data_IF_735889978478
#
_entry.id   IF_735889978478
#
_cell.length_a   1.000
_cell.length_b   1.000
_cell.length_c   1.000
_cell.angle_alpha   90.00
_cell.angle_beta   90.00
_cell.angle_gamma   90.00
#
_symmetry.space_group_name_H-M   'P 1'
#
loop_
_entity.id
_entity.type
_entity.pdbx_description
1 polymer ?
#
# COMPACT_ATOMS: atom_id res chain seq x y z
N UNK A 1 25.34 -0.77 -3.76
CA UNK A 1 25.10 0.54 -3.52
C UNK A 1 23.77 1.01 -4.34
N UNK A 2 23.57 0.79 -5.81
CA UNK A 2 22.45 1.33 -6.55
C UNK A 2 21.10 0.45 -6.28
N UNK A 3 21.03 -0.65 -5.94
CA UNK A 3 19.85 -1.36 -5.76
C UNK A 3 18.83 -0.86 -4.35
N UNK A 4 19.82 -0.77 -3.25
CA UNK A 4 19.08 -0.34 -1.69
C UNK A 4 18.50 0.75 -2.15
N UNK A 5 19.41 1.79 -2.19
CA UNK A 5 19.00 3.38 -2.23
C UNK A 5 17.48 3.61 -3.56
N UNK A 6 17.54 2.43 -4.57
CA UNK A 6 16.40 3.01 -5.09
C UNK A 6 15.08 2.32 -4.32
N UNK A 7 15.35 1.00 -3.62
CA UNK A 7 14.41 0.55 -3.30
C UNK A 7 13.76 1.23 -1.90
N UNK A 8 14.78 2.14 -0.88
CA UNK A 8 14.39 3.12 -0.03
C UNK A 8 13.52 4.53 -0.64
N UNK A 9 14.12 5.10 -1.86
CA UNK A 9 13.44 5.96 -2.52
C UNK A 9 11.97 5.71 -3.18
N UNK A 10 11.78 4.51 -3.54
CA UNK A 10 9.96 3.82 -3.79
C UNK A 10 9.28 3.85 -2.56
N UNK A 11 10.40 3.24 -1.54
CA UNK A 11 9.39 3.21 -0.01
C UNK A 11 9.06 4.52 0.62
N UNK A 12 9.93 5.69 0.32
CA UNK A 12 10.00 6.73 0.58
C UNK A 12 8.29 7.66 0.30
N UNK A 13 8.03 7.18 -1.07
CA UNK A 13 6.88 8.16 -1.68
C UNK A 13 5.76 7.16 -1.23
N UNK A 14 5.68 6.40 -0.58
CA UNK A 14 4.41 5.76 0.43
C UNK A 14 4.73 6.09 1.40
N UNK A 15 5.14 7.22 1.97
CA UNK A 15 5.44 8.04 3.31
C UNK A 15 5.10 9.56 3.03
N UNK A 16 5.37 9.67 1.79
CA UNK A 16 4.66 11.44 1.35
C UNK A 16 3.09 11.85 1.78
N UNK A 17 2.23 11.25 2.11
CA UNK A 17 1.00 11.47 2.39
C UNK A 17 0.96 11.84 3.87
N UNK A 18 2.15 10.97 4.53
CA UNK A 18 1.59 11.53 6.37
C UNK A 18 2.74 12.79 6.85
N UNK A 19 2.38 13.41 7.41
CA UNK A 19 3.01 13.71 8.22
C UNK A 19 3.96 13.41 9.24
N UNK A 20 5.10 13.68 9.11
CA UNK A 20 6.24 13.16 9.88
C UNK A 20 5.76 13.25 11.17
N UNK A 21 6.32 11.70 12.02
CA UNK A 21 5.77 11.90 13.46
C UNK A 21 6.58 10.95 13.95
N UNK A 22 7.89 11.34 14.30
CA UNK A 22 9.02 11.08 15.10
C UNK A 22 8.31 10.73 16.15
N UNK A 23 7.60 9.97 17.04
CA UNK A 23 7.59 9.96 18.54
C UNK A 23 9.04 10.93 19.21
N UNK A 24 8.69 12.11 19.55
CA UNK A 24 9.77 13.25 20.58
C UNK A 24 8.67 13.63 21.03
N UNK A 25 8.86 13.27 22.38
CA UNK A 25 7.87 14.47 23.87
C UNK A 25 7.87 15.60 23.37
N UNK A 26 6.79 16.20 23.81
CA UNK A 26 6.47 18.04 23.26
C UNK A 26 7.75 18.84 23.68
N UNK A 27 8.27 19.57 22.53
CA UNK A 27 9.07 20.60 23.26
C UNK A 27 7.71 21.82 23.39
N UNK A 28 8.38 22.37 24.50
CA UNK A 28 7.26 24.00 25.17
C UNK A 28 8.07 24.72 23.91
N UNK A 29 7.80 24.69 22.80
CA UNK A 29 8.15 26.40 22.41
C UNK A 29 7.88 26.18 20.89
N UNK A 30 6.51 27.36 20.36
CA UNK A 30 6.49 27.77 19.50
C UNK A 30 7.12 28.55 18.36
N UNK A 31 8.41 27.97 17.89
CA UNK A 31 8.64 28.68 16.33
C UNK A 31 9.47 28.01 15.23
N UNK A 32 8.94 28.26 13.84
CA UNK A 32 9.18 28.63 12.41
C UNK A 32 9.66 26.79 12.26
N UNK A 33 8.97 26.42 11.36
CA UNK A 33 9.27 25.20 10.59
C UNK A 33 10.48 25.81 9.73
N UNK A 34 11.78 25.53 9.58
CA UNK A 34 12.80 26.46 9.28
C UNK A 34 12.65 25.12 7.61
N UNK A 35 13.52 25.67 6.92
CA UNK A 35 13.49 25.50 5.41
C UNK A 35 14.32 23.74 5.54
N UNK A 36 14.41 22.54 4.65
CA UNK A 36 15.39 21.66 4.63
C UNK A 36 16.58 22.09 4.30
N UNK A 37 18.03 21.52 4.98
CA UNK A 37 18.96 22.29 4.74
C UNK A 37 19.63 22.33 2.84
N UNK A 38 19.80 23.16 2.49
CA UNK A 38 20.31 23.02 0.89
C UNK A 38 20.62 22.43 0.26
N UNK A 39 21.31 21.13 0.82
CA UNK A 39 22.17 19.57 0.49
C UNK A 39 21.05 18.83 0.62
N UNK A 40 20.13 19.21 1.39
CA UNK A 40 19.31 17.77 1.15
C UNK A 40 18.30 18.20 0.03
N UNK A 41 17.65 19.52 -0.50
CA UNK A 41 17.05 19.91 -1.26
C UNK A 41 17.60 19.40 -2.57
N UNK A 42 18.88 19.55 -2.31
CA UNK A 42 19.67 19.05 -4.02
C UNK A 42 19.44 17.46 -4.32
N UNK A 43 19.48 16.57 -3.03
CA UNK A 43 19.64 15.21 -2.76
C UNK A 43 18.14 15.02 -3.80
N UNK A 44 17.29 15.30 -2.78
CA UNK A 44 15.67 15.41 -2.97
C UNK A 44 15.55 15.46 -4.82
N UNK A 45 15.95 16.81 -4.89
CA UNK A 45 15.60 17.05 -6.77
C UNK A 45 16.11 16.08 -7.18
N UNK A 46 18.18 15.34 -7.56
CA UNK A 46 18.78 14.64 -7.64
C UNK A 46 17.42 12.77 -7.58
N UNK A 47 17.40 13.02 -6.80
CA UNK A 47 16.27 11.35 -6.70
C UNK A 47 14.83 11.70 -6.97
N UNK A 48 14.23 12.70 -7.35
CA UNK A 48 12.80 12.72 -8.30
C UNK A 48 13.42 12.29 -9.81
N UNK A 49 14.42 13.00 -10.29
CA UNK A 49 15.05 12.99 -11.24
C UNK A 49 15.45 11.09 -11.93
N UNK A 50 15.92 10.75 -10.85
CA UNK A 50 16.49 9.40 -11.23
C UNK A 50 14.95 8.71 -11.22
N UNK A 51 14.24 9.18 -10.26
CA UNK A 51 12.64 8.00 -10.37
C UNK A 51 12.20 7.95 -11.61
N UNK A 52 12.25 9.45 -12.51
CA UNK A 52 11.51 9.89 -13.91
C UNK A 52 12.12 9.13 -15.07
N UNK A 53 13.36 8.32 -14.58
CA UNK A 53 14.06 7.41 -15.61
C UNK A 53 13.30 6.00 -15.62
N UNK A 54 12.72 5.54 -14.20
CA UNK A 54 12.72 4.34 -13.44
C UNK A 54 11.06 4.03 -15.10
N UNK A 55 10.45 2.90 -14.96
CA UNK A 55 10.05 2.10 -15.48
C UNK A 55 9.12 0.96 -14.17
N UNK A 56 8.03 1.29 -13.65
CA UNK A 56 7.43 0.44 -12.63
C UNK A 56 6.13 -0.52 -13.24
N UNK A 57 6.13 -1.69 -13.19
CA UNK A 57 5.61 -2.64 -13.43
C UNK A 57 4.49 -3.17 -11.54
N UNK A 58 3.21 -2.62 -11.78
CA UNK A 58 2.38 -2.91 -10.64
C UNK A 58 1.50 -4.70 -11.15
N UNK A 59 2.39 -5.63 -11.06
CA UNK A 59 1.73 -7.28 -10.91
C UNK A 59 0.73 -7.20 -9.71
N UNK A 60 -0.16 -7.43 -10.22
CA UNK A 60 -1.70 -7.87 -9.81
C UNK A 60 -2.20 -8.51 -10.16
N UNK A 61 -2.74 -10.05 -9.78
CA UNK A 61 -3.06 -11.45 -10.06
C UNK A 61 -4.41 -11.39 -10.10
N UNK A 62 -5.17 -10.57 -9.70
CA UNK A 62 -6.53 -10.39 -9.81
C UNK A 62 -7.35 -10.01 -10.83
N UNK A 63 -8.98 -9.84 -10.71
CA UNK A 63 -10.02 -9.04 -11.67
C UNK A 63 -9.69 -7.77 -11.29
N UNK A 64 -10.31 -6.80 -12.03
CA UNK A 64 -10.65 -5.71 -11.95
C UNK A 64 -11.78 -5.68 -11.09
N UNK A 65 -12.00 -6.14 -9.42
CA UNK A 65 -12.72 -5.93 -8.75
C UNK A 65 -12.70 -5.55 -7.66
N UNK A 66 -13.45 -5.46 -5.86
CA UNK A 66 -13.43 -4.91 -5.15
C UNK A 66 -12.40 -6.17 -3.91
N UNK A 67 -11.80 -6.96 -4.47
CA UNK A 67 -10.57 -7.74 -3.60
C UNK A 67 -9.46 -6.62 -2.53
N UNK A 68 -9.25 -7.26 -1.65
CA UNK A 68 -8.42 -6.41 -0.85
C UNK A 68 -7.24 -5.72 -1.75
N UNK A 69 -6.59 -6.80 -2.10
CA UNK A 69 -5.01 -6.33 -3.44
C UNK A 69 -5.44 -5.25 -4.09
N UNK A 70 -6.56 -5.36 -4.81
CA UNK A 70 -7.15 -4.36 -6.00
C UNK A 70 -7.45 -3.09 -5.09
N UNK A 71 -7.86 -3.17 -4.33
CA UNK A 71 -8.33 -1.76 -3.34
C UNK A 71 -6.69 -0.85 -2.24
N UNK A 72 -6.01 -1.88 -1.94
CA UNK A 72 -5.37 -1.63 -1.47
C UNK A 72 -4.25 -0.96 -3.02
N UNK A 73 -4.01 -1.66 -4.01
CA UNK A 73 -3.18 -1.26 -4.90
C UNK A 73 -4.11 0.32 -5.58
N UNK A 74 -5.08 0.61 -5.36
CA UNK A 74 -5.47 1.92 -5.96
C UNK A 74 -4.90 3.02 -4.88
N UNK A 75 -4.30 2.80 -3.97
CA UNK A 75 -4.21 4.50 -3.34
C UNK A 75 -3.00 4.58 -3.84
N UNK A 76 -2.02 3.57 -4.26
CA UNK A 76 -0.32 3.41 -4.91
C UNK A 76 -0.45 4.28 -6.07
N UNK A 77 -1.01 3.87 -7.47
CA UNK A 77 -0.91 4.38 -8.13
C UNK A 77 -1.08 5.52 -8.94
N UNK A 78 -1.98 6.46 -8.15
CA UNK A 78 -1.95 7.84 -8.77
C UNK A 78 -0.55 8.41 -7.95
N UNK A 79 0.12 8.44 -6.92
CA UNK A 79 1.46 8.73 -6.82
C UNK A 79 2.69 8.26 -7.22
N UNK A 80 2.40 6.79 -7.45
CA UNK A 80 3.54 6.01 -8.28
C UNK A 80 3.50 6.71 -9.62
N UNK A 81 2.38 7.26 -10.42
CA UNK A 81 2.30 7.81 -11.76
C UNK A 81 2.96 9.24 -11.67
N UNK A 82 2.72 10.10 -10.82
CA UNK A 82 2.97 11.35 -11.07
C UNK A 82 4.76 11.36 -10.43
N UNK A 83 5.52 10.04 -9.60
CA UNK A 83 6.70 9.85 -9.91
C UNK A 83 7.69 9.44 -10.42
N UNK A 84 7.31 8.13 -11.27
CA UNK A 84 8.24 7.22 -12.22
C UNK A 84 7.59 7.75 -13.55
N UNK A 85 8.76 7.36 -14.18
CA UNK A 85 8.58 7.64 -15.77
C UNK A 85 7.48 7.04 -16.41
N UNK A 86 7.25 5.85 -15.97
CA UNK A 86 5.90 4.89 -16.39
C UNK A 86 5.40 3.68 -15.89
N UNK A 87 4.51 4.04 -15.49
CA UNK A 87 3.57 3.41 -14.04
C UNK A 87 3.01 2.27 -15.45
N UNK A 88 3.27 0.73 -15.65
CA UNK A 88 2.49 -0.24 -16.19
C UNK A 88 1.54 -0.66 -14.50
N UNK A 89 0.29 -1.34 -15.10
CA UNK A 89 -0.56 -2.42 -14.17
C UNK A 89 -1.25 -3.54 -15.50
N UNK A 90 -0.69 -4.65 -14.76
CA UNK A 90 -0.90 -6.03 -15.22
C UNK A 90 -1.74 -6.70 -13.88
N UNK A 91 -3.18 -6.41 -14.62
CA UNK A 91 -4.32 -6.70 -13.42
C UNK A 91 -6.01 -7.52 -14.73
N UNK A 92 -6.86 -7.74 -14.56
CA UNK A 92 -7.86 -8.01 -14.88
C UNK A 92 -8.23 -6.67 -15.78
N UNK A 93 -8.84 -6.15 -17.02
CA UNK A 93 -9.03 -5.05 -17.73
C UNK A 93 -10.28 -4.10 -16.43
N UNK A 94 -10.36 -3.20 -15.76
CA UNK A 94 -11.73 -2.56 -15.72
C UNK A 94 -12.42 -2.36 -16.96
N UNK A 95 -13.70 -2.39 -16.73
CA UNK A 95 -14.65 -1.86 -17.58
C UNK A 95 -15.28 -0.64 -17.43
N UNK A 96 -16.01 0.09 -17.83
CA UNK A 96 -16.42 1.11 -17.73
C UNK A 96 -17.50 1.33 -16.33
N UNK A 97 -18.16 0.53 -16.02
CA UNK A 97 -19.09 -0.12 -15.33
C UNK A 97 -18.18 0.22 -13.56
N UNK A 98 -17.38 -0.88 -13.56
CA UNK A 98 -16.32 -1.56 -12.31
C UNK A 98 -15.41 0.70 -12.01
N UNK A 99 -15.09 0.75 -13.29
CA UNK A 99 -14.22 2.41 -13.44
C UNK A 99 -14.80 3.87 -12.28
N UNK A 100 -16.54 3.43 -12.63
CA UNK A 100 -17.31 4.35 -12.16
C UNK A 100 -17.73 4.64 -11.28
N UNK A 101 -17.01 3.43 -10.35
CA UNK A 101 -17.53 3.47 -8.86
C UNK A 101 -16.32 3.27 -7.94
N UNK A 102 -14.96 3.43 -8.62
CA UNK A 102 -14.18 4.18 -8.05
C UNK A 102 -13.80 5.41 -7.77
N UNK A 103 -12.93 6.26 -6.99
CA UNK A 103 -12.01 7.70 -6.94
C UNK A 103 -12.03 7.66 -8.36
N UNK A 104 -12.16 9.04 -8.74
CA UNK A 104 -12.11 9.52 -10.17
C UNK A 104 -10.49 9.55 -10.60
N UNK A 105 -9.98 10.04 -8.82
CA UNK A 105 -8.22 10.44 -9.59
C UNK A 105 -7.50 8.72 -9.49
N UNK A 106 -7.69 8.14 -8.65
CA UNK A 106 -7.54 6.05 -8.63
C UNK A 106 -8.11 5.51 -10.00
N UNK A 107 -9.09 6.07 -10.67
CA UNK A 107 -9.89 5.45 -11.92
C UNK A 107 -9.01 5.65 -12.85
N UNK A 108 -8.33 7.03 -12.75
CA UNK A 108 -7.75 7.55 -13.74
C UNK A 108 -6.76 6.85 -14.19
N UNK A 109 -5.61 6.64 -12.88
CA UNK A 109 -4.04 6.23 -12.69
C UNK A 109 -4.41 4.89 -12.94
N UNK A 110 -5.28 4.05 -12.79
CA UNK A 110 -5.65 2.69 -13.27
C UNK A 110 -5.86 2.39 -15.06
N UNK A 111 -6.54 3.48 -15.58
CA UNK A 111 -6.74 3.31 -16.88
C UNK A 111 -5.87 3.57 -17.88
N UNK A 112 -4.63 4.18 -17.12
CA UNK A 112 -3.47 4.78 -17.93
C UNK A 112 -2.34 4.21 -17.80
N UNK A 113 -2.28 3.44 -16.68
CA UNK A 113 -1.12 2.09 -16.12
C UNK A 113 -1.92 1.10 -16.96
N UNK A 114 -2.98 0.44 -17.09
CA UNK A 114 -3.25 -0.76 -17.77
C UNK A 114 -3.00 -0.63 -19.70
N UNK A 115 -3.46 0.72 -19.68
CA UNK A 115 -3.02 1.29 -21.29
C UNK A 115 -1.43 1.35 -21.79
N UNK A 116 -0.90 1.44 -20.66
CA UNK A 116 0.64 1.19 -20.38
C UNK A 116 1.36 0.07 -20.61
N UNK A 117 0.62 -0.83 -20.21
CA UNK A 117 0.78 -2.76 -19.89
C UNK A 117 0.66 -3.15 -21.21
N UNK A 118 0.75 -2.62 -21.78
CA UNK A 118 0.45 -3.25 -23.92
C UNK A 118 2.08 -2.93 -24.11
N UNK A 119 3.50 -2.38 -23.34
CA UNK A 119 4.60 -2.28 -24.17
C UNK A 119 5.67 -3.04 -23.71
N UNK A 120 6.66 -3.06 -24.53
CA UNK A 120 8.27 -3.95 -24.65
C UNK A 120 8.40 -4.10 -23.12
N UNK A 121 9.41 -4.93 -22.71
CA UNK A 121 10.31 -5.46 -22.10
C UNK A 121 11.08 -4.71 -21.90
N UNK A 122 11.53 -3.69 -20.71
CA UNK A 122 13.07 -2.89 -20.36
C UNK A 122 13.74 -3.38 -19.14
N UNK A 123 15.44 -3.16 -19.32
CA UNK A 123 15.87 -3.85 -18.38
C UNK A 123 15.72 -2.46 -16.99
N UNK A 124 15.18 -1.04 -16.76
CA UNK A 124 15.41 -0.12 -15.91
C UNK A 124 13.85 -1.04 -14.99
N UNK A 125 13.28 -1.79 -15.35
CA UNK A 125 12.10 -2.04 -14.92
C UNK A 125 11.80 -2.22 -13.55
N UNK A 126 11.29 -1.36 -12.60
CA UNK A 126 10.91 -2.51 -11.52
C UNK A 126 9.47 -3.64 -10.83
N UNK A 127 9.65 -4.47 -10.60
CA UNK A 127 8.44 -4.88 -10.69
C UNK A 127 7.70 -5.04 -9.15
N UNK A 128 6.40 -5.14 -9.18
CA UNK A 128 5.75 -5.10 -7.61
C UNK A 128 4.88 -6.33 -7.75
N UNK A 129 5.25 -7.54 -7.46
CA UNK A 129 4.27 -8.58 -7.34
C UNK A 129 3.62 -8.45 -6.04
N UNK A 130 2.08 -7.93 -6.56
CA UNK A 130 0.95 -7.72 -5.40
C UNK A 130 0.12 -8.62 -5.14
N UNK A 131 0.29 -10.38 -4.06
CA UNK A 131 -0.19 -11.11 -3.91
C UNK A 131 0.57 -12.17 -3.03
N UNK A 132 -0.35 -13.34 -2.53
CA UNK A 132 0.60 -14.28 -1.50
C UNK A 132 2.05 -14.95 -2.21
N UNK A 133 2.94 -14.71 -1.36
CA UNK A 133 4.24 -15.07 -1.64
C UNK A 133 4.58 -16.56 -2.53
N UNK A 134 3.91 -17.52 -2.71
CA UNK A 134 3.79 -18.53 -3.25
C UNK A 134 3.20 -18.24 -4.48
N UNK A 135 2.34 -17.25 -4.94
CA UNK A 135 1.93 -17.39 -6.62
C UNK A 135 3.09 -16.28 -7.36
N UNK A 136 3.87 -15.50 -6.08
CA UNK A 136 4.62 -14.89 -7.38
C UNK A 136 5.75 -15.50 -8.27
N UNK A 137 5.86 -14.85 -9.42
CA UNK A 137 6.57 -15.54 -10.37
C UNK A 137 8.07 -15.81 -9.39
N UNK A 138 8.82 -16.14 -9.96
CA UNK A 138 10.64 -16.38 -8.97
C UNK A 138 11.56 -15.86 -9.93
N UNK A 139 12.55 -14.94 -9.17
CA UNK A 139 13.54 -14.55 -9.54
C UNK A 139 14.49 -15.22 -10.48
N UNK A 140 14.27 -16.82 -10.55
CA UNK A 140 15.40 -17.61 -11.36
C UNK A 140 14.39 -17.69 -13.11
N UNK A 141 13.19 -17.45 -12.67
CA UNK A 141 12.51 -17.71 -14.18
C UNK A 141 12.55 -16.40 -15.13
N UNK A 142 13.44 -15.34 -14.45
CA UNK A 142 13.82 -14.47 -15.13
C UNK A 142 14.97 -14.76 -16.29
N UNK A 143 14.84 -14.46 -17.81
CA UNK A 143 15.90 -14.41 -18.52
C UNK A 143 17.00 -13.42 -18.50
N UNK A 144 18.38 -13.90 -18.00
CA UNK A 144 19.02 -12.67 -17.09
C UNK A 144 19.26 -11.24 -18.04
N UNK A 145 19.38 -11.44 -19.11
CA UNK A 145 19.21 -10.73 -19.97
C UNK A 145 17.84 -9.43 -19.67
N UNK A 146 16.62 -10.18 -19.53
CA UNK A 146 15.64 -9.39 -18.96
C UNK A 146 15.08 -9.18 -17.55
N UNK A 147 16.03 -9.78 -17.04
CA UNK A 147 15.57 -9.78 -15.20
C UNK A 147 15.29 -7.83 -15.05
N UNK A 148 14.23 -7.92 -14.24
CA UNK A 148 13.66 -6.63 -13.88
C UNK A 148 15.33 -6.09 -13.15
N UNK A 149 15.13 -4.77 -12.58
CA UNK A 149 15.93 -4.04 -12.00
C UNK A 149 16.21 -4.43 -9.99
N UNK A 150 14.44 -4.53 -10.20
CA UNK A 150 14.51 -5.19 -8.67
C UNK A 150 12.93 -5.84 -8.77
N UNK A 151 12.82 -6.91 -8.17
CA UNK A 151 11.72 -7.42 -7.90
C UNK A 151 11.17 -7.55 -6.78
N UNK A 152 10.00 -6.52 -6.11
CA UNK A 152 9.52 -6.24 -4.72
C UNK A 152 8.53 -7.35 -4.65
N UNK A 153 7.98 -7.77 -3.45
CA UNK A 153 6.67 -8.31 -3.00
C UNK A 153 5.74 -8.02 -2.19
N UNK A 154 4.77 -7.31 -2.54
CA UNK A 154 3.94 -6.91 -1.85
C UNK A 154 2.67 -7.80 -1.36
N UNK A 155 2.92 -8.50 -0.26
CA UNK A 155 2.45 -9.07 0.59
C UNK A 155 1.49 -8.60 2.47
N UNK A 156 0.41 -9.70 2.62
CA UNK A 156 -0.23 -9.24 4.20
C UNK A 156 -0.42 -11.01 4.48
N UNK A 157 -0.66 -11.01 5.63
CA UNK A 157 -1.34 -12.24 5.95
C UNK A 157 -2.28 -11.62 7.53
N UNK A 158 -3.54 -11.68 7.28
CA UNK A 158 -4.39 -11.69 8.74
C UNK A 158 -4.53 -12.98 9.46
N UNK A 159 -3.41 -13.62 9.85
CA UNK A 159 -2.98 -14.45 10.74
C UNK A 159 -1.71 -14.75 11.15
N UNK A 160 -1.40 -14.96 12.53
CA UNK A 160 -0.17 -15.33 12.60
C UNK A 160 0.51 -16.90 12.43
N UNK A 161 1.06 -16.63 10.77
CA UNK A 161 2.08 -17.74 10.17
C UNK A 161 2.75 -18.49 11.54
N UNK A 162 2.81 -20.25 11.23
CA UNK A 162 3.41 -20.47 12.55
C UNK A 162 4.21 -21.86 12.27
N UNK A 163 5.16 -22.38 12.13
CA UNK A 163 5.86 -23.65 11.60
C UNK A 163 5.94 -23.72 10.50
N UNK A 164 5.62 -24.76 9.97
CA UNK A 164 5.57 -25.05 8.51
C UNK A 164 4.42 -23.92 7.35
N UNK A 165 3.83 -23.22 8.38
CA UNK A 165 3.11 -22.17 7.06
C UNK A 165 4.39 -21.32 7.21
N UNK A 166 4.90 -20.77 8.51
CA UNK A 166 5.98 -19.63 8.09
C UNK A 166 7.33 -20.10 7.36
N UNK A 167 7.48 -20.99 8.08
CA UNK A 167 8.52 -21.97 6.41
C UNK A 167 8.47 -22.17 5.07
N UNK A 168 6.92 -22.18 4.96
CA UNK A 168 6.26 -22.41 3.74
C UNK A 168 6.08 -20.70 2.89
N UNK A 169 6.28 -20.04 3.79
CA UNK A 169 5.76 -18.58 3.01
C UNK A 169 7.16 -18.09 2.99
N UNK A 170 8.04 -18.37 4.32
CA UNK A 170 9.67 -17.56 3.78
C UNK A 170 10.08 -18.21 2.88
N UNK A 171 10.31 -19.70 2.48
CA UNK A 171 10.72 -20.21 1.32
C UNK A 171 9.76 -19.21 -0.20
N UNK A 172 8.47 -19.62 -0.21
CA UNK A 172 8.04 -18.61 -1.22
C UNK A 172 8.89 -17.05 -0.88
N UNK A 173 9.30 -16.25 -0.16
CA UNK A 173 9.34 -15.31 -0.08
C UNK A 173 11.28 -15.08 -0.90
N UNK A 174 11.70 -16.10 -0.84
CA UNK A 174 12.83 -16.04 -1.80
C UNK A 174 12.92 -15.77 -3.25
N UNK A 175 11.31 -15.48 -3.68
CA UNK A 175 11.07 -15.35 -5.05
C UNK A 175 11.52 -13.62 -5.14
N UNK A 176 11.36 -12.68 -4.13
CA UNK A 176 11.70 -11.52 -4.59
C UNK A 176 13.04 -10.80 -4.00
N UNK A 177 13.31 -9.87 -4.38
CA UNK A 177 14.60 -8.87 -3.84
C UNK A 177 14.05 -8.09 -2.92
N UNK A 178 12.96 -8.04 -2.05
CA UNK A 178 12.60 -7.03 -1.24
C UNK A 178 11.22 -7.51 -1.21
N UNK A 179 10.35 -7.53 0.13
CA UNK A 179 9.29 -7.46 0.58
C UNK A 179 8.21 -6.68 1.17
N UNK A 180 7.76 -6.15 0.72
CA UNK A 180 6.58 -5.31 1.21
C UNK A 180 5.83 -5.31 2.13
N UNK A 181 5.55 -5.09 3.40
CA UNK A 181 4.78 -5.66 4.46
C UNK A 181 3.68 -4.32 5.01
N UNK A 182 2.24 -4.31 5.16
CA UNK A 182 1.42 -3.00 5.67
C UNK A 182 2.30 -2.43 7.24
N UNK A 183 2.35 -3.42 8.28
CA UNK A 183 3.02 -2.70 9.25
C UNK A 183 3.96 -3.70 9.94
N UNK A 184 5.02 -2.56 10.90
CA UNK A 184 5.86 -3.60 12.05
C UNK A 184 5.60 -4.57 12.56
N UNK A 185 3.87 -4.75 13.24
CA UNK A 185 3.70 -6.06 13.32
C UNK A 185 3.94 -7.44 12.20
N UNK A 186 3.44 -7.23 10.79
CA UNK A 186 4.39 -8.20 9.41
C UNK A 186 5.77 -7.98 9.45
N UNK A 187 6.32 -7.49 9.79
CA UNK A 187 8.61 -7.46 9.92
C UNK A 187 8.37 -8.09 10.87
N UNK A 188 7.99 -8.16 12.70
CA UNK A 188 8.30 -9.12 13.31
C UNK A 188 7.92 -10.24 13.17
N UNK A 189 6.79 -10.76 12.62
CA UNK A 189 5.97 -11.92 12.71
C UNK A 189 6.61 -12.78 11.34
N UNK A 190 7.22 -11.85 10.48
CA UNK A 190 7.51 -12.96 9.28
C UNK A 190 9.30 -12.71 9.59
N UNK A 191 9.99 -11.93 10.54
CA UNK A 191 11.19 -11.59 10.78
C UNK A 191 11.45 -12.74 11.63
N UNK A 192 10.82 -13.74 11.93
CA UNK A 192 11.17 -15.21 12.64
C UNK A 192 12.02 -16.29 11.71
N UNK A 193 11.49 -15.73 10.03
CA UNK A 193 11.90 -17.02 9.28
C UNK A 193 12.57 -16.16 8.16
N UNK A 194 12.25 -14.84 7.82
CA UNK A 194 12.71 -14.27 6.85
C UNK A 194 13.57 -13.28 6.96
N UNK A 195 14.76 -12.70 6.49
CA UNK A 195 15.53 -11.79 6.83
C UNK A 195 15.14 -10.18 7.09
N UNK A 196 15.68 -9.73 8.15
CA UNK A 196 14.33 -8.32 8.48
C UNK A 196 15.21 -7.05 7.23
N UNK A 197 16.42 -7.67 6.62
CA UNK A 197 16.36 -6.32 5.99
C UNK A 197 16.09 -6.84 4.43
N UNK A 198 15.67 -7.71 4.12
CA UNK A 198 14.56 -7.42 3.29
C UNK A 198 12.99 -7.23 3.33
N UNK A 199 12.59 -7.25 4.27
CA UNK A 199 11.52 -6.77 5.19
C UNK A 199 10.96 -4.99 4.87
N UNK A 200 10.38 -4.46 4.54
CA UNK A 200 10.08 -2.75 4.29
C UNK A 200 8.80 -2.82 4.77
N UNK A 201 8.40 -2.21 5.90
CA UNK A 201 7.10 -1.70 5.81
C UNK A 201 6.29 -0.28 5.18
N UNK A 202 6.05 -0.46 4.33
CA UNK A 202 4.98 0.23 3.63
C UNK A 202 3.35 -0.08 3.77
N UNK A 203 3.02 1.16 4.50
CA UNK A 203 1.46 1.27 4.86
C UNK A 203 0.52 1.30 3.39
N UNK A 204 -0.24 0.76 3.96
CA UNK A 204 -1.37 0.86 3.12
C UNK A 204 -2.12 2.46 2.96
N UNK A 205 -2.31 3.13 2.15
CA UNK A 205 -2.95 4.41 1.30
C UNK A 205 -4.30 4.60 1.25
N UNK A 206 -5.25 5.70 1.78
CA UNK A 206 -6.12 5.77 1.20
C UNK A 206 -5.99 7.33 0.76
N UNK A 207 -6.91 7.77 -0.24
CA UNK A 207 -7.10 8.95 -0.98
C UNK A 207 -7.91 9.98 0.26
N UNK A 208 -6.63 11.22 0.43
CA UNK A 208 -7.44 11.79 1.40
C UNK A 208 -7.84 13.43 0.93
N UNK A 209 -8.09 13.31 -0.21
CA UNK A 209 -8.82 14.25 -1.17
C UNK A 209 -10.27 13.80 -1.54
N UNK A 210 -10.35 12.38 -1.33
CA UNK A 210 -11.77 12.05 -1.94
C UNK A 210 -12.43 11.62 -0.76
N UNK A 211 -11.55 11.42 0.85
CA UNK A 211 -12.13 11.30 1.95
C UNK A 211 -12.35 12.41 2.59
N UNK A 212 -12.19 13.32 1.97
CA UNK A 212 -11.86 14.74 2.70
C UNK A 212 -13.35 15.60 3.35
N UNK A 213 -12.88 15.45 5.50
CA UNK A 213 -14.02 15.59 5.61
C UNK A 213 -14.77 17.02 5.46
N UNK A 214 -14.34 18.07 4.75
CA UNK A 214 -15.11 19.27 4.50
C UNK A 214 -15.99 18.99 3.22
N UNK A 215 -15.98 17.63 2.34
CA UNK A 215 -17.03 17.33 1.69
C UNK A 215 -17.91 16.71 2.47
N UNK A 216 -17.83 15.71 3.45
CA UNK A 216 -19.18 15.08 3.82
C UNK A 216 -19.89 15.72 4.17
N UNK A 217 -21.27 15.07 4.73
CA UNK A 217 -22.20 15.50 5.04
C UNK A 217 -21.98 15.33 6.92
N UNK A 218 -22.21 17.12 7.20
CA UNK A 218 -21.87 16.82 9.03
C UNK A 218 -22.97 15.40 9.70
N UNK A 219 -22.66 14.91 10.46
CA UNK A 219 -22.90 14.41 10.91
C UNK A 219 -24.16 14.59 12.20
N UNK A 220 -25.16 14.33 12.62
CA UNK A 220 -25.98 14.93 13.35
C UNK A 220 -25.16 14.93 15.14
N UNK A 221 -25.46 15.84 15.67
CA UNK A 221 -25.04 16.33 17.04
C UNK A 221 -25.29 14.71 17.98
N UNK A 222 -26.69 14.37 17.96
CA UNK A 222 -27.62 13.68 18.87
C UNK A 222 -28.75 12.88 17.82
N UNK A 223 -28.88 11.40 18.21
CA UNK A 223 -28.41 11.09 19.09
C UNK A 223 -26.46 10.56 19.03
N UNK A 224 -25.68 10.21 19.89
CA UNK A 224 -24.39 9.83 19.26
C UNK A 224 -24.56 8.65 18.45
N UNK A 225 -23.78 8.85 17.52
CA UNK A 225 -24.13 7.63 16.55
C UNK A 225 -22.80 6.76 16.42
N UNK A 226 -22.64 5.89 16.53
CA UNK A 226 -21.52 4.73 16.46
C UNK A 226 -21.68 4.55 14.53
N UNK A 227 -20.49 4.16 14.25
CA UNK A 227 -20.37 3.74 12.59
C UNK A 227 -20.20 2.95 12.74
N UNK A 228 -20.05 1.19 12.18
CA UNK A 228 -19.45 0.12 11.79
C UNK A 228 -19.38 -0.18 10.44
N UNK A 229 -18.46 -0.02 9.68
CA UNK A 229 -18.16 -0.36 8.12
C UNK A 229 -17.34 -1.72 7.99
N UNK A 230 -17.97 -2.49 7.52
CA UNK A 230 -17.15 -3.46 7.13
C UNK A 230 -18.08 -4.85 6.50
N UNK A 231 -17.18 -5.67 5.62
CA UNK A 231 -17.86 -6.94 4.98
C UNK A 231 -18.33 -7.74 6.49
N UNK A 232 -19.94 -8.28 5.86
CA UNK A 232 -20.17 -9.63 6.62
C UNK A 232 -20.00 -10.60 7.39
N UNK A 233 -18.59 -10.79 7.77
CA UNK A 233 -17.78 -11.71 8.27
C UNK A 233 -17.57 -11.70 9.59
N UNK A 234 -17.50 -13.56 10.13
CA UNK A 234 -17.57 -13.42 11.76
C UNK A 234 -16.27 -12.87 11.85
N UNK A 235 -14.45 -12.91 11.04
CA UNK A 235 -13.62 -12.69 11.63
C UNK A 235 -13.82 -10.60 12.01
N UNK A 236 -14.56 -10.13 11.23
CA UNK A 236 -14.87 -8.61 11.95
C UNK A 236 -15.57 -8.23 12.51
N UNK A 237 -15.98 -9.92 13.71
CA UNK A 237 -16.90 -9.29 15.09
C UNK A 237 -18.10 -8.35 15.22
N UNK A 238 -18.81 -8.50 14.06
CA UNK A 238 -20.56 -8.24 14.12
C UNK A 238 -20.91 -8.66 15.49
N UNK A 239 -21.19 -9.88 15.49
CA UNK A 239 -21.37 -10.40 16.97
C UNK A 239 -21.49 -9.77 18.15
N UNK A 240 -19.61 -9.72 18.21
CA UNK A 240 -19.16 -9.01 19.48
C UNK A 240 -19.66 -7.78 20.07
N UNK A 241 -19.46 -7.18 18.62
CA UNK A 241 -20.08 -5.97 18.51
C UNK A 241 -21.45 -5.82 18.78
N UNK A 242 -22.57 -6.27 18.29
CA UNK A 242 -23.91 -6.15 19.03
C UNK A 242 -24.15 -6.10 20.15
N UNK A 243 -23.37 -7.72 20.51
CA UNK A 243 -23.61 -8.13 21.69
C UNK A 243 -23.29 -7.08 22.97
N UNK A 244 -21.85 -6.68 22.49
CA UNK A 244 -21.47 -5.70 23.30
C UNK A 244 -22.58 -3.69 23.48
N UNK A 245 -22.63 -4.14 22.46
CA UNK A 245 -24.16 -2.54 22.12
C UNK A 245 -25.45 -3.29 23.02
N UNK A 246 -25.95 -4.37 23.01
CA UNK A 246 -27.29 -4.02 23.56
C UNK A 246 -27.00 -4.33 25.17
N UNK A 247 -25.64 -4.88 25.30
CA UNK A 247 -25.24 -5.08 26.67
C UNK A 247 -24.86 -3.85 27.40
N UNK A 248 -24.88 -2.67 26.89
CA UNK A 248 -23.80 -1.75 27.78
C UNK A 248 -25.43 -0.07 27.28
N UNK A 249 -26.20 -0.60 26.66
CA UNK A 249 -27.01 0.25 26.50
C UNK A 249 -28.55 0.14 26.46
N UNK A 250 -29.73 0.91 26.96
CA UNK A 250 -31.04 0.72 27.18
C UNK A 250 -31.74 1.42 26.33
N UNK A 251 -32.69 1.26 25.61
CA UNK A 251 -33.48 2.14 24.02
C UNK A 251 -34.00 3.52 25.15
N UNK A 252 -33.49 4.18 26.34
CA UNK A 252 -33.42 5.47 26.78
C UNK A 252 -32.29 5.77 26.87
N UNK A 253 -31.04 5.44 26.16
CA UNK A 253 -30.29 6.05 26.22
C UNK A 253 -29.41 7.00 24.87
N UNK A 254 -29.49 7.65 24.39
CA UNK A 254 -29.37 8.94 23.47
C UNK A 254 -27.96 8.06 22.49
N UNK A 255 -27.99 6.97 22.19
CA UNK A 255 -27.39 6.44 21.50
C UNK A 255 -27.53 5.67 19.78
N UNK A 256 -26.99 5.74 19.13
CA UNK A 256 -27.31 4.82 17.67
C UNK A 256 -26.34 3.67 17.19
N UNK A 257 -26.10 2.99 17.04
CA UNK A 257 -25.05 1.64 16.03
C UNK A 257 -25.99 1.60 14.64
#
# INVERSE_FOLDING_TARGET
WCRGVLLLLIISLSCHGQNSTTVATPPSDTSTCQAAPQGESKREAANAALLKDLEVEWDLPVGCDFSGFFTEMLGYLPELENTVGRLLLTSGTCDRNMLAKIPPREAAAVQRAQANARGGKSKGRIVIQHSEPCAWKKVADYIEEERPLAVIGRTMTEAIPSGKQLQALARCSERADAIWVPTEWHQVVLGEEIPFDKLHVVPETVDVAFFDPALAPKPPVRPFTFLAVFKWEHRKGWDLLLDAYWSLFEPSDEVLL
#
